data_IF_310114128003
#
_entry.id   IF_310114128003
#
_cell.length_a   1.000
_cell.length_b   1.000
_cell.length_c   1.000
_cell.angle_alpha   90.00
_cell.angle_beta   90.00
_cell.angle_gamma   90.00
#
_symmetry.space_group_name_H-M   'P 1'
#
loop_
_entity.id
_entity.type
_entity.pdbx_description
1 polymer ?
#
# COMPACT_ATOMS: atom_id res chain seq x y z
N UNK A 1 -19.92 -1.77 -27.68
CA UNK A 1 -20.04 -2.27 -28.95
C UNK A 1 -19.62 -1.63 -30.40
N UNK A 2 -19.81 -0.21 -30.46
CA UNK A 2 -19.20 0.20 -31.41
C UNK A 2 -17.50 0.64 -31.69
N UNK A 3 -17.32 0.95 -30.40
CA UNK A 3 -15.75 0.69 -30.35
C UNK A 3 -14.89 -0.88 -30.77
N UNK A 4 -16.27 -1.88 -31.04
CA UNK A 4 -15.59 -3.47 -31.05
C UNK A 4 -15.50 -3.22 -32.83
N UNK A 5 -16.65 -2.45 -33.22
CA UNK A 5 -17.09 -2.79 -34.33
C UNK A 5 -15.78 -1.85 -35.27
N UNK A 6 -15.51 -1.07 -34.96
CA UNK A 6 -14.86 0.25 -35.50
C UNK A 6 -13.37 -0.57 -35.31
N UNK A 7 -13.08 -1.23 -34.38
CA UNK A 7 -11.26 -2.08 -34.55
C UNK A 7 -11.24 -3.07 -35.27
N UNK A 8 -12.50 -4.01 -35.26
CA UNK A 8 -12.45 -5.36 -36.17
C UNK A 8 -12.27 -4.91 -37.24
N UNK A 9 -13.19 -3.70 -37.89
CA UNK A 9 -13.28 -3.08 -39.34
C UNK A 9 -11.63 -2.93 -39.42
N UNK A 10 -10.96 -1.57 -38.90
CA UNK A 10 -9.93 -1.70 -39.24
C UNK A 10 -8.81 -2.75 -39.55
N UNK A 11 -9.37 -3.46 -38.62
CA UNK A 11 -8.25 -4.66 -38.48
C UNK A 11 -8.19 -5.61 -39.88
N UNK A 12 -9.75 -5.92 -40.02
CA UNK A 12 -10.05 -6.14 -41.35
C UNK A 12 -9.76 -5.90 -42.41
N UNK A 13 -9.78 -4.62 -42.59
CA UNK A 13 -9.07 -3.42 -43.61
C UNK A 13 -7.64 -3.61 -43.75
N UNK A 14 -7.01 -3.94 -42.88
CA UNK A 14 -5.33 -4.12 -42.63
C UNK A 14 -5.02 -5.83 -43.04
N UNK A 15 -5.91 -6.56 -42.90
CA UNK A 15 -5.15 -7.52 -43.38
C UNK A 15 -5.49 -7.74 -44.91
N UNK A 16 -6.59 -7.26 -45.37
CA UNK A 16 -7.12 -6.99 -46.61
C UNK A 16 -5.43 -6.40 -47.31
N UNK A 17 -5.50 -4.56 -46.99
CA UNK A 17 -4.57 -3.64 -47.93
C UNK A 17 -2.81 -4.74 -47.76
N UNK A 18 -2.38 -5.31 -46.47
CA UNK A 18 -1.39 -5.98 -46.43
C UNK A 18 -1.30 -7.37 -47.05
N UNK A 19 -2.02 -8.04 -47.40
CA UNK A 19 -2.62 -8.94 -48.60
C UNK A 19 -1.76 -8.82 -49.60
N UNK A 20 -2.25 -7.73 -50.15
CA UNK A 20 -1.97 -6.78 -51.84
C UNK A 20 -0.92 -6.94 -52.22
N UNK A 21 0.20 -6.35 -50.94
CA UNK A 21 1.55 -6.00 -51.26
C UNK A 21 2.69 -7.36 -51.03
N UNK A 22 2.42 -8.18 -49.89
CA UNK A 22 3.02 -9.17 -49.19
C UNK A 22 2.28 -10.09 -49.11
N UNK A 23 1.48 -10.67 -49.65
CA UNK A 23 0.74 -11.86 -49.49
C UNK A 23 0.73 -12.12 -48.05
N UNK A 24 0.57 -13.36 -46.83
CA UNK A 24 0.39 -14.37 -46.04
C UNK A 24 1.01 -13.10 -44.90
N UNK A 25 2.12 -13.17 -45.26
CA UNK A 25 3.30 -12.46 -44.18
C UNK A 25 2.77 -10.24 -44.60
N UNK A 26 1.96 -9.90 -45.62
CA UNK A 26 2.01 -8.87 -45.12
C UNK A 26 0.65 -8.50 -44.92
N UNK A 27 -0.53 -9.37 -45.35
CA UNK A 27 -1.84 -9.21 -44.51
C UNK A 27 -1.56 -9.77 -42.53
N UNK A 28 -0.66 -10.11 -42.41
CA UNK A 28 -0.53 -10.53 -40.76
C UNK A 28 0.01 -9.13 -40.54
N UNK A 29 1.22 -8.60 -41.12
CA UNK A 29 1.68 -7.12 -40.33
C UNK A 29 0.73 -6.14 -40.45
N UNK A 30 -0.10 -6.14 -41.60
CA UNK A 30 -1.02 -4.91 -41.50
C UNK A 30 -2.20 -5.43 -40.84
N UNK A 31 -2.85 -6.42 -40.68
CA UNK A 31 -3.64 -6.54 -39.13
C UNK A 31 -3.31 -6.43 -38.27
N UNK A 32 -1.94 -6.73 -37.54
CA UNK A 32 -1.22 -5.96 -36.50
C UNK A 32 -1.09 -4.73 -36.07
N UNK A 33 -0.47 -4.36 -37.31
CA UNK A 33 -0.34 -2.70 -37.47
C UNK A 33 -1.82 -1.58 -37.57
N UNK A 34 -2.79 -2.29 -37.63
CA UNK A 34 -3.98 -1.87 -37.69
C UNK A 34 -4.57 -1.78 -36.28
N UNK A 35 -4.74 -3.31 -35.92
CA UNK A 35 -4.84 -2.96 -34.20
C UNK A 35 -3.87 -2.38 -33.51
N UNK A 36 -2.53 -2.24 -33.40
CA UNK A 36 -1.74 -1.05 -33.27
C UNK A 36 -2.31 0.37 -33.16
N UNK A 37 -2.39 0.64 -34.72
CA UNK A 37 -3.08 1.75 -35.26
C UNK A 37 -4.07 2.37 -33.95
N UNK A 38 -4.91 1.46 -34.17
CA UNK A 38 -6.65 1.48 -33.32
C UNK A 38 -6.28 1.79 -32.13
N UNK A 39 -5.19 1.01 -31.15
CA UNK A 39 -5.11 1.39 -30.03
C UNK A 39 -4.38 2.19 -29.71
N UNK A 40 -3.65 2.75 -30.47
CA UNK A 40 -2.67 3.89 -30.35
C UNK A 40 -3.53 5.06 -30.38
N UNK A 41 -4.33 5.31 -31.23
CA UNK A 41 -5.73 6.33 -31.87
C UNK A 41 -6.44 6.57 -30.05
N UNK A 42 -6.84 5.33 -30.13
CA UNK A 42 -7.64 5.23 -28.46
C UNK A 42 -7.03 5.63 -27.74
N UNK A 43 -5.55 5.50 -27.09
CA UNK A 43 -5.05 5.92 -25.93
C UNK A 43 -4.91 7.18 -26.19
N UNK A 44 -4.08 7.78 -27.19
CA UNK A 44 -3.75 9.07 -27.37
C UNK A 44 -5.06 9.96 -27.50
N UNK A 45 -5.38 10.26 -29.01
CA UNK A 45 -6.78 10.81 -28.99
C UNK A 45 -7.76 10.73 -28.20
N UNK A 46 -8.49 10.21 -27.89
CA UNK A 46 -9.56 9.33 -27.11
C UNK A 46 -9.52 9.81 -25.42
N UNK A 47 -8.22 9.03 -25.17
CA UNK A 47 -8.25 9.21 -23.53
C UNK A 47 -6.77 9.73 -22.75
N UNK A 48 -6.53 10.71 -24.03
CA UNK A 48 -5.70 11.93 -23.89
C UNK A 48 -4.29 11.30 -23.18
N UNK A 49 -3.61 9.77 -23.27
CA UNK A 49 -2.67 8.99 -22.54
C UNK A 49 -1.93 9.31 -23.37
N UNK A 50 -0.54 9.23 -23.04
CA UNK A 50 0.93 8.84 -23.34
C UNK A 50 1.55 7.23 -23.52
N UNK A 51 2.22 7.36 -24.62
CA UNK A 51 2.39 6.09 -25.00
C UNK A 51 3.32 4.62 -23.95
N UNK A 52 3.74 6.22 -22.57
CA UNK A 52 4.73 4.81 -21.64
C UNK A 52 3.57 4.09 -21.32
N UNK A 53 3.69 3.10 -21.03
CA UNK A 53 3.08 1.57 -20.20
C UNK A 53 1.90 0.96 -21.19
N UNK A 54 1.89 1.57 -22.83
CA UNK A 54 0.99 0.83 -23.84
C UNK A 54 0.94 -0.71 -23.70
N UNK A 55 1.82 -1.10 -23.69
CA UNK A 55 1.96 -2.68 -23.69
C UNK A 55 1.48 -2.80 -22.50
N UNK A 56 1.83 -2.78 -20.82
CA UNK A 56 1.37 -3.21 -19.85
C UNK A 56 -0.97 -2.77 -20.41
N UNK A 57 -1.16 -2.04 -20.75
CA UNK A 57 -2.19 -1.70 -20.90
C UNK A 57 -3.23 -2.86 -21.46
N UNK A 58 -2.29 -3.34 -23.25
CA UNK A 58 -3.23 -3.76 -23.94
C UNK A 58 -2.46 -5.17 -24.63
N UNK A 59 -2.00 -5.73 -23.10
CA UNK A 59 -1.35 -7.25 -23.28
C UNK A 59 -2.26 -8.22 -23.59
N UNK A 60 -3.35 -8.11 -23.25
CA UNK A 60 -4.69 -8.57 -23.48
C UNK A 60 -5.14 -9.18 -24.61
N UNK A 61 -4.87 -7.82 -25.47
CA UNK A 61 -6.02 -7.91 -26.61
C UNK A 61 -4.42 -8.05 -27.82
N UNK A 62 -3.42 -7.70 -27.44
CA UNK A 62 -2.69 -7.85 -28.07
C UNK A 62 -1.98 -9.87 -28.39
N UNK A 63 -2.08 -10.08 -27.18
CA UNK A 63 -1.71 -11.73 -27.22
C UNK A 63 -2.70 -12.42 -27.73
N UNK A 64 -4.25 -11.50 -27.45
CA UNK A 64 -5.35 -12.82 -27.90
C UNK A 64 -5.85 -12.23 -29.25
N UNK A 65 -4.72 -11.27 -30.08
CA UNK A 65 -4.96 -11.33 -31.70
C UNK A 65 -3.81 -12.17 -32.08
N UNK A 66 -1.94 -12.05 -31.70
CA UNK A 66 -1.94 -12.78 -32.20
C UNK A 66 -1.82 -14.60 -32.20
N UNK A 67 -2.77 -15.19 -31.13
CA UNK A 67 -3.26 -16.22 -30.66
C UNK A 67 -4.46 -16.42 -31.92
N UNK A 68 -5.45 -15.96 -32.15
CA UNK A 68 -5.93 -16.05 -33.14
C UNK A 68 -5.24 -16.07 -34.68
N UNK A 69 -4.44 -15.30 -34.81
CA UNK A 69 -3.67 -15.53 -36.12
C UNK A 69 -2.80 -16.55 -36.43
N UNK A 70 -2.05 -17.08 -35.21
CA UNK A 70 -1.50 -18.41 -35.14
C UNK A 70 -2.59 -19.31 -35.11
N UNK A 71 -3.72 -19.72 -34.58
CA UNK A 71 -4.76 -20.64 -35.03
C UNK A 71 -5.78 -20.58 -36.33
N UNK A 72 -5.59 -18.95 -37.03
CA UNK A 72 -5.87 -18.98 -38.26
C UNK A 72 -5.35 -19.46 -39.04
N UNK A 73 -4.20 -19.23 -38.98
CA UNK A 73 -2.84 -19.71 -40.14
C UNK A 73 -2.98 -21.28 -39.79
N UNK A 74 -2.37 -21.72 -38.77
CA UNK A 74 -2.68 -23.51 -38.66
C UNK A 74 -3.59 -24.10 -38.95
N UNK A 75 -4.64 -23.84 -38.56
CA UNK A 75 -6.04 -24.54 -39.04
C UNK A 75 -6.52 -24.38 -40.94
N UNK A 76 -5.91 -23.34 -41.11
CA UNK A 76 -5.62 -22.95 -42.58
C UNK A 76 -5.08 -23.97 -43.75
N UNK A 77 -3.61 -24.16 -42.55
CA UNK A 77 -2.50 -25.47 -43.55
C UNK A 77 -3.67 -26.93 -42.92
N UNK A 78 -3.98 -26.78 -41.82
CA UNK A 78 -4.54 -28.20 -41.56
C UNK A 78 -6.31 -28.68 -42.56
N UNK A 79 -7.20 -27.98 -42.15
CA UNK A 79 -8.08 -27.65 -42.88
C UNK A 79 -8.79 -27.06 -43.57
N UNK A 80 -7.92 -26.35 -44.46
CA UNK A 80 -8.05 -25.44 -45.50
C UNK A 80 -8.74 -23.95 -45.28
N UNK A 81 -8.49 -23.38 -45.65
CA UNK A 81 -8.79 -21.89 -45.79
C UNK A 81 -9.75 -21.21 -44.96
N UNK A 82 -10.88 -21.98 -45.75
CA UNK A 82 -12.40 -21.20 -44.97
C UNK A 82 -12.36 -22.26 -43.37
N UNK A 83 -12.15 -23.04 -43.41
CA UNK A 83 -12.47 -24.03 -41.99
C UNK A 83 -11.71 -23.34 -41.44
N UNK A 84 -10.53 -23.04 -41.14
CA UNK A 84 -9.30 -22.57 -40.70
C UNK A 84 -9.88 -21.51 -40.20
N UNK A 85 -9.89 -20.44 -40.94
CA UNK A 85 -10.03 -18.94 -40.60
C UNK A 85 -11.36 -19.34 -39.66
N UNK A 86 -12.88 -20.04 -39.69
CA UNK A 86 -13.69 -20.08 -39.15
C UNK A 86 -13.36 -20.25 -38.16
N UNK A 87 -12.27 -21.64 -37.67
CA UNK A 87 -11.62 -22.40 -36.67
C UNK A 87 -11.20 -21.42 -35.69
N UNK A 88 -10.30 -20.48 -36.19
CA UNK A 88 -9.23 -19.63 -35.95
C UNK A 88 -10.06 -18.62 -35.50
N UNK A 89 -10.76 -17.69 -35.97
CA UNK A 89 -11.66 -16.46 -35.36
C UNK A 89 -12.76 -16.94 -33.70
N UNK A 90 -13.17 -18.33 -34.35
CA UNK A 90 -14.50 -18.16 -33.00
C UNK A 90 -13.34 -19.15 -31.87
N UNK A 91 -12.22 -20.06 -32.21
CA UNK A 91 -11.22 -20.64 -31.30
C UNK A 91 -10.41 -19.85 -30.56
N UNK A 92 -9.61 -18.72 -31.41
CA UNK A 92 -8.56 -18.09 -31.34
C UNK A 92 -8.62 -17.41 -30.17
N UNK A 93 -9.93 -16.64 -29.79
CA UNK A 93 -10.46 -15.82 -28.49
C UNK A 93 -10.36 -16.51 -27.60
N UNK A 94 -10.77 -17.82 -27.20
CA UNK A 94 -11.06 -18.62 -26.25
C UNK A 94 -9.59 -18.85 -25.93
N UNK A 95 -9.15 -19.53 -26.62
CA UNK A 95 -7.51 -20.06 -26.62
C UNK A 95 -6.25 -18.73 -26.39
N UNK A 96 -6.87 -17.52 -26.37
CA UNK A 96 -5.77 -16.45 -26.55
C UNK A 96 -6.21 -16.30 -25.09
N UNK A 97 -7.40 -16.09 -24.52
CA UNK A 97 -7.72 -15.82 -23.33
C UNK A 97 -7.17 -17.16 -22.17
N UNK A 98 -7.23 -18.18 -22.40
CA UNK A 98 -6.36 -19.18 -22.09
C UNK A 98 -5.06 -18.93 -22.02
N UNK A 99 -4.26 -18.94 -22.88
CA UNK A 99 -3.16 -18.58 -23.12
C UNK A 99 -2.38 -17.24 -22.03
N UNK A 100 -3.38 -15.98 -22.00
CA UNK A 100 -3.41 -15.17 -21.69
C UNK A 100 -3.52 -14.94 -20.18
N UNK A 101 -4.18 -15.95 -19.78
CA UNK A 101 -4.35 -16.10 -18.43
C UNK A 101 -2.96 -16.97 -18.01
N UNK A 102 -2.23 -17.84 -18.40
CA UNK A 102 -1.39 -18.32 -18.09
C UNK A 102 -0.13 -17.34 -18.39
N UNK A 103 0.25 -16.71 -18.76
CA UNK A 103 1.02 -15.71 -18.84
C UNK A 103 0.63 -13.97 -18.02
N UNK A 104 -0.56 -14.07 -17.15
CA UNK A 104 -0.81 -13.76 -15.95
C UNK A 104 -1.03 -12.03 -16.84
N UNK A 105 -2.07 -12.21 -18.18
CA UNK A 105 -2.15 -11.13 -18.93
C UNK A 105 -3.42 -11.50 -19.30
N UNK A 106 -4.73 -11.58 -18.45
CA UNK A 106 -6.22 -11.75 -18.65
C UNK A 106 -7.09 -10.51 -18.43
N UNK A 107 -7.84 -10.30 -18.80
CA UNK A 107 -8.30 -9.03 -18.72
C UNK A 107 -8.97 -8.75 -17.12
N UNK A 108 -9.57 -9.83 -16.74
CA UNK A 108 -10.23 -10.16 -14.94
C UNK A 108 -8.92 -10.45 -14.28
N UNK A 109 -7.60 -10.55 -14.69
CA UNK A 109 -6.55 -10.54 -13.55
C UNK A 109 -6.63 -9.10 -13.53
N UNK A 110 -6.17 -8.39 -15.12
CA UNK A 110 -5.95 -6.94 -14.98
C UNK A 110 -6.93 -5.98 -14.49
N UNK A 111 -8.52 -6.58 -13.98
CA UNK A 111 -9.72 -5.84 -13.58
C UNK A 111 -9.02 -6.00 -12.16
N UNK A 112 -8.97 -7.67 -11.43
CA UNK A 112 -8.65 -7.20 -10.34
C UNK A 112 -7.53 -6.59 -9.65
N UNK A 113 -6.42 -6.31 -10.65
CA UNK A 113 -5.24 -5.26 -9.79
C UNK A 113 -5.60 -4.27 -10.16
N UNK A 114 -6.78 -3.16 -10.73
CA UNK A 114 -7.16 -2.14 -10.52
C UNK A 114 -7.72 -1.93 -9.34
N UNK A 115 -9.07 -3.60 -9.21
CA UNK A 115 -9.64 -3.27 -7.91
C UNK A 115 -8.85 -3.18 -6.85
N UNK A 116 -7.91 -3.87 -6.61
CA UNK A 116 -6.87 -3.66 -5.75
C UNK A 116 -6.38 -2.75 -5.36
N UNK A 117 -5.98 -1.40 -6.30
CA UNK A 117 -5.54 -0.58 -5.77
C UNK A 117 -6.31 0.68 -5.63
N UNK A 118 -7.71 0.12 -6.37
CA UNK A 118 -8.85 0.77 -5.81
C UNK A 118 -9.15 0.95 -4.58
N UNK A 119 -9.10 -0.32 -3.96
CA UNK A 119 -8.84 -0.44 -2.34
C UNK A 119 -8.28 0.24 -1.54
N UNK A 120 -6.98 -0.17 -1.73
CA UNK A 120 -6.10 0.99 -1.30
C UNK A 120 -6.18 1.94 -0.67
N UNK A 121 -6.53 2.68 -1.88
CA UNK A 121 -6.89 4.32 -2.01
C UNK A 121 -8.15 4.75 -1.14
N UNK A 122 -9.29 3.89 -0.95
CA UNK A 122 -10.85 3.80 -0.25
C UNK A 122 -10.09 4.66 0.92
N UNK A 123 -9.76 4.24 2.47
CA UNK A 123 -9.80 4.52 3.56
C UNK A 123 -8.28 6.21 3.34
N UNK A 124 -7.57 6.20 2.69
CA UNK A 124 -6.90 7.54 2.59
C UNK A 124 -7.98 8.26 2.10
N UNK A 125 -8.56 7.94 0.93
CA UNK A 125 -9.58 9.12 0.33
C UNK A 125 -10.78 9.63 1.46
N UNK A 126 -11.03 8.55 2.25
CA UNK A 126 -12.04 8.95 3.52
C UNK A 126 -11.60 10.18 4.39
N UNK A 127 -10.15 9.58 4.98
CA UNK A 127 -9.70 10.58 5.48
C UNK A 127 -9.18 11.40 5.21
N UNK A 128 -9.03 12.38 3.99
CA UNK A 128 -9.16 13.17 3.15
C UNK A 128 -10.08 13.77 3.23
N UNK A 129 -11.48 13.55 3.03
CA UNK A 129 -12.94 13.49 3.16
C UNK A 129 -13.71 14.14 4.10
N UNK A 130 -12.87 13.77 5.21
CA UNK A 130 -13.24 14.61 6.93
C UNK A 130 -13.02 15.82 6.92
N UNK A 131 -12.22 16.74 6.22
CA UNK A 131 -12.17 18.32 6.38
C UNK A 131 -13.13 18.73 5.25
N UNK A 132 -13.36 19.79 5.75
CA UNK A 132 -14.76 20.68 5.28
C UNK A 132 -14.12 21.54 4.15
N UNK A 133 -13.05 21.61 4.55
CA UNK A 133 -11.75 22.09 3.12
C UNK A 133 -10.58 21.49 3.19
N UNK A 134 -10.56 20.31 2.16
CA UNK A 134 -9.12 19.18 2.14
C UNK A 134 -7.85 20.16 1.52
N UNK A 135 -6.84 19.69 2.30
CA UNK A 135 -5.99 20.18 2.67
C UNK A 135 -4.57 20.06 1.71
N UNK A 136 -4.35 21.30 1.19
CA UNK A 136 -3.54 21.07 -0.23
C UNK A 136 -2.28 20.07 -0.22
N UNK A 137 -2.11 19.82 0.76
CA UNK A 137 -0.73 18.75 0.86
C UNK A 137 -1.31 17.31 0.56
N UNK A 138 -2.47 17.37 1.21
CA UNK A 138 -3.01 15.94 1.84
C UNK A 138 -3.63 15.23 0.17
N UNK A 139 -4.20 16.33 -0.68
CA UNK A 139 -4.51 16.24 -1.80
C UNK A 139 -3.55 15.92 -2.81
N UNK A 140 -2.39 16.37 -2.83
CA UNK A 140 -1.20 16.29 -3.68
C UNK A 140 -0.72 14.70 -3.29
N UNK A 141 -0.70 14.48 -2.02
CA UNK A 141 -0.39 12.89 -1.47
C UNK A 141 -0.72 12.07 -1.82
N UNK A 142 -2.55 11.98 -1.88
CA UNK A 142 -3.39 11.36 -2.19
C UNK A 142 -3.04 10.98 -3.93
N UNK A 143 -3.30 11.93 -4.62
CA UNK A 143 -2.90 12.15 -5.81
C UNK A 143 -1.53 11.39 -6.41
N UNK A 144 -0.53 11.60 -5.66
CA UNK A 144 0.85 11.00 -5.84
C UNK A 144 0.93 9.43 -5.65
N UNK A 145 0.15 9.01 -4.60
CA UNK A 145 0.22 7.41 -3.57
C UNK A 145 -0.63 6.72 -5.19
N UNK A 146 -2.01 7.49 -5.53
CA UNK A 146 -2.67 6.76 -6.69
C UNK A 146 -1.99 7.05 -8.00
N UNK A 147 -0.78 7.89 -8.58
CA UNK A 147 -0.04 7.76 -9.39
C UNK A 147 0.83 6.55 -9.33
N UNK A 148 1.71 6.65 -8.19
CA UNK A 148 2.86 5.41 -7.86
C UNK A 148 1.99 3.95 -8.00
N UNK A 149 0.70 4.01 -7.33
CA UNK A 149 -0.23 2.98 -7.25
C UNK A 149 -0.33 2.73 -8.70
N UNK A 150 -1.07 3.15 -9.46
CA UNK A 150 -0.93 2.90 -10.70
C UNK A 150 -0.21 2.93 -12.35
N UNK A 151 0.98 3.18 -11.60
CA UNK A 151 2.07 3.14 -12.83
C UNK A 151 2.79 1.76 -13.39
N UNK A 152 2.69 0.70 -12.72
CA UNK A 152 2.95 -0.47 -13.36
C UNK A 152 1.88 -1.22 -13.80
N UNK A 153 0.51 -0.45 -14.22
CA UNK A 153 -0.61 -1.02 -15.21
C UNK A 153 -0.35 0.23 -16.13
N UNK A 154 0.92 1.50 -16.01
CA UNK A 154 0.43 2.48 -17.23
C UNK A 154 -0.95 3.35 -17.23
N UNK A 155 -1.52 3.55 -15.71
CA UNK A 155 -2.69 4.16 -15.88
C UNK A 155 -2.50 4.99 -14.62
N UNK A 156 -1.43 5.81 -14.98
CA UNK A 156 -0.58 6.68 -14.08
C UNK A 156 -1.17 8.16 -14.37
N UNK A 157 -1.94 8.33 -15.72
CA UNK A 157 -2.17 9.67 -16.28
C UNK A 157 -3.76 10.56 -15.13
N UNK A 158 -3.31 11.67 -15.37
CA UNK A 158 -4.48 12.52 -14.20
C UNK A 158 -5.57 12.19 -14.20
N UNK A 159 -6.32 11.59 -15.49
CA UNK A 159 -7.64 10.91 -16.14
C UNK A 159 -7.94 9.80 -15.56
N UNK A 160 -6.57 8.88 -15.54
CA UNK A 160 -6.69 6.97 -14.64
C UNK A 160 -6.80 7.36 -13.39
N UNK A 161 -5.92 8.57 -12.96
CA UNK A 161 -5.85 8.62 -11.47
C UNK A 161 -7.30 8.95 -11.03
N UNK A 162 -7.91 9.85 -11.47
CA UNK A 162 -8.98 10.15 -11.21
C UNK A 162 -9.96 9.38 -11.16
N UNK A 163 -9.99 9.07 -12.27
CA UNK A 163 -11.21 7.43 -12.57
C UNK A 163 -10.81 6.78 -11.11
N UNK A 164 -9.94 6.22 -10.71
CA UNK A 164 -9.63 5.33 -9.98
C UNK A 164 -9.90 5.77 -8.42
N UNK A 165 -9.44 7.14 -8.17
CA UNK A 165 -10.46 8.09 -7.13
C UNK A 165 -11.93 7.91 -6.86
N UNK A 166 -12.68 7.94 -7.96
CA UNK A 166 -13.69 8.06 -7.57
C UNK A 166 -14.28 6.76 -7.80
N UNK A 167 -13.57 6.16 -8.42
CA UNK A 167 -14.01 4.20 -7.91
C UNK A 167 -13.57 4.20 -6.79
N UNK A 168 -12.80 4.37 -5.67
CA UNK A 168 -12.46 4.34 -4.42
C UNK A 168 -13.14 4.58 -3.37
N UNK A 169 -13.64 6.27 -3.89
CA UNK A 169 -14.50 6.72 -3.14
C UNK A 169 -16.07 6.03 -3.00
N UNK A 170 -16.33 5.15 -4.17
CA UNK A 170 -17.62 4.18 -4.16
C UNK A 170 -17.82 3.34 -3.08
N UNK A 171 -16.38 2.67 -3.76
CA UNK A 171 -16.17 1.21 -2.39
C UNK A 171 -15.91 1.35 -0.58
N UNK A 172 -16.00 2.31 -0.56
CA UNK A 172 -16.21 2.57 1.13
C UNK A 172 -17.71 2.30 1.14
N UNK A 173 -18.76 2.66 0.79
CA UNK A 173 -20.21 2.33 0.46
C UNK A 173 -20.11 0.97 0.60
N UNK A 174 -19.62 0.01 -0.24
CA UNK A 174 -20.31 -1.11 -0.54
C UNK A 174 -19.89 -1.80 0.19
N UNK A 175 -21.06 -3.26 0.55
CA UNK A 175 -20.95 -3.54 2.15
C UNK A 175 -20.06 -4.93 1.88
N UNK A 176 -19.94 -5.76 0.54
CA UNK A 176 -19.39 -6.65 0.80
C UNK A 176 -17.77 -6.64 0.92
N UNK A 177 -17.27 -5.37 0.11
CA UNK A 177 -15.83 -4.82 0.03
C UNK A 177 -15.18 -4.22 1.88
N UNK A 178 -16.53 -4.00 2.29
CA UNK A 178 -15.96 -3.64 3.59
C UNK A 178 -15.88 -4.70 4.56
N UNK A 179 -17.02 -5.41 4.82
CA UNK A 179 -16.83 -6.49 5.55
C UNK A 179 -15.64 -7.62 5.04
N UNK A 180 -15.35 -7.36 4.27
CA UNK A 180 -14.40 -8.35 3.70
C UNK A 180 -12.62 -7.96 3.65
N UNK A 181 -12.74 -6.57 3.91
CA UNK A 181 -11.57 -6.14 3.90
C UNK A 181 -10.97 -6.60 5.73
N UNK A 182 -11.31 -6.89 6.50
CA UNK A 182 -10.57 -7.42 7.92
C UNK A 182 -10.24 -8.51 7.65
N UNK A 183 -10.70 -9.47 6.95
CA UNK A 183 -9.70 -10.50 6.88
C UNK A 183 -9.14 -10.83 5.43
N UNK A 184 -8.76 -9.93 4.28
CA UNK A 184 -7.71 -9.62 3.00
C UNK A 184 -6.57 -9.98 3.87
N UNK A 185 -5.84 -10.22 3.20
CA UNK A 185 -4.09 -10.27 3.51
C UNK A 185 -3.71 -9.22 4.18
N UNK A 186 -2.74 -9.36 5.23
CA UNK A 186 -1.61 -8.92 5.97
C UNK A 186 -1.46 -7.66 5.09
N UNK A 187 -0.66 -7.99 4.25
CA UNK A 187 0.00 -6.97 3.36
C UNK A 187 -0.89 -5.78 3.16
N UNK A 188 -2.07 -6.50 2.46
CA UNK A 188 -3.33 -5.41 1.66
C UNK A 188 -3.60 -4.03 2.87
N UNK A 189 -3.64 -5.04 4.21
CA UNK A 189 -4.42 -4.05 5.18
C UNK A 189 -3.20 -3.27 5.72
N UNK A 190 -1.73 -3.59 5.50
CA UNK A 190 -1.32 -2.75 6.12
C UNK A 190 -0.75 -1.37 5.01
N UNK A 191 -0.86 -1.99 4.09
CA UNK A 191 -0.49 -0.86 2.93
C UNK A 191 -1.95 0.39 2.82
N UNK A 192 -3.01 0.42 3.21
CA UNK A 192 -3.77 0.66 3.32
C UNK A 192 -3.66 1.87 4.69
N UNK A 193 -2.98 1.10 5.99
CA UNK A 193 -2.93 2.00 6.71
C UNK A 193 -1.42 3.06 6.58
N UNK A 194 -0.95 2.36 6.08
CA UNK A 194 0.92 3.35 5.40
C UNK A 194 0.47 4.24 4.40
N UNK A 195 -0.59 4.15 3.38
CA UNK A 195 -1.28 5.01 2.86
C UNK A 195 -2.06 6.19 3.66
N UNK A 196 -2.39 5.90 4.41
CA UNK A 196 -3.05 6.64 5.29
C UNK A 196 -2.19 7.35 6.27
N UNK A 197 -1.45 6.93 6.57
CA UNK A 197 -0.14 7.71 7.21
C UNK A 197 0.51 8.69 6.20
N UNK A 198 0.44 8.22 5.24
CA UNK A 198 1.15 9.37 4.31
C UNK A 198 0.64 10.40 3.79
N UNK A 199 -0.94 10.17 4.31
CA UNK A 199 -1.46 11.40 3.85
C UNK A 199 -1.49 12.27 5.42
N UNK A 200 -1.57 12.21 6.49
CA UNK A 200 -2.28 12.44 8.14
C UNK A 200 -0.43 13.32 7.63
N UNK A 201 0.36 12.44 7.52
CA UNK A 201 1.91 13.30 8.11
C UNK A 201 2.12 14.21 6.77
N UNK A 202 1.03 14.53 5.77
CA UNK A 202 1.37 15.46 4.59
C UNK A 202 1.48 16.78 5.06
N UNK A 203 0.66 17.25 5.95
CA UNK A 203 0.29 18.48 7.07
C UNK A 203 1.42 18.65 8.00
N UNK A 204 0.73 19.87 8.52
CA UNK A 204 1.92 20.18 9.35
C UNK A 204 1.75 19.67 10.94
N UNK A 205 0.19 20.07 11.39
CA UNK A 205 -0.60 19.73 12.31
C UNK A 205 -1.34 18.32 12.08
N UNK A 206 -1.58 17.72 13.17
CA UNK A 206 -2.96 16.38 12.57
C UNK A 206 -4.05 16.80 13.82
N UNK A 207 -5.13 16.88 12.87
CA UNK A 207 -6.01 17.19 13.40
C UNK A 207 -6.77 15.96 14.43
N UNK A 208 -7.01 16.17 15.80
CA UNK A 208 -7.41 14.10 16.55
C UNK A 208 -8.40 13.52 16.22
N UNK A 209 -9.69 14.08 15.17
CA UNK A 209 -10.51 13.04 14.52
C UNK A 209 -10.01 12.16 13.57
N UNK A 210 -8.70 13.20 12.78
CA UNK A 210 -8.30 12.15 11.90
C UNK A 210 -7.44 10.84 12.48
N UNK A 211 -6.48 11.19 13.52
CA UNK A 211 -5.98 10.48 14.28
C UNK A 211 -6.10 9.09 14.72
N UNK A 212 -8.05 9.63 15.75
CA UNK A 212 -8.99 8.48 16.06
C UNK A 212 -9.29 7.56 14.77
N UNK A 213 -9.55 8.48 13.55
CA UNK A 213 -9.94 7.60 12.21
C UNK A 213 -9.40 6.55 12.07
N UNK A 214 -7.93 6.78 11.89
CA UNK A 214 -6.60 5.49 11.85
C UNK A 214 -6.39 5.08 12.79
N UNK A 215 -6.57 5.32 14.18
CA UNK A 215 -6.71 3.91 15.44
C UNK A 215 -7.97 3.29 15.13
N UNK A 216 -8.98 3.72 14.81
CA UNK A 216 -10.11 2.91 14.51
C UNK A 216 -10.25 2.27 13.35
N UNK A 217 -9.68 2.34 12.38
CA UNK A 217 -9.26 2.27 11.65
C UNK A 217 -8.25 0.78 11.30
N UNK A 218 -7.04 0.64 12.12
CA UNK A 218 -6.15 -0.31 12.29
C UNK A 218 -6.99 -1.11 13.47
N UNK A 219 -7.94 -0.81 14.30
CA UNK A 219 -8.46 -1.82 15.08
C UNK A 219 -9.33 -2.34 13.79
N UNK A 220 -10.52 -1.94 13.53
CA UNK A 220 -11.14 -2.63 12.20
C UNK A 220 -10.38 -3.55 11.79
N UNK A 221 -9.29 -3.11 10.45
CA UNK A 221 -8.31 -3.69 10.34
C UNK A 221 -7.35 -5.35 10.94
N UNK A 222 -7.74 -5.21 12.05
CA UNK A 222 -7.31 -6.45 12.77
C UNK A 222 -5.77 -6.42 12.71
N UNK A 223 -4.88 -5.07 12.70
CA UNK A 223 -3.74 -4.57 12.91
C UNK A 223 -3.12 -3.71 14.07
N UNK A 224 -3.91 -4.05 15.28
CA UNK A 224 -3.42 -3.73 16.69
C UNK A 224 -2.01 -3.81 17.25
N UNK A 225 -1.57 -5.14 17.04
CA UNK A 225 -0.04 -5.42 17.27
C UNK A 225 0.88 -4.42 16.57
N UNK A 226 0.59 -3.73 15.49
CA UNK A 226 1.95 -3.44 14.80
C UNK A 226 1.47 -1.84 15.23
N UNK A 227 0.77 -1.04 16.35
CA UNK A 227 0.47 0.35 16.53
C UNK A 227 1.70 1.37 15.32
N UNK A 228 0.84 1.26 13.98
CA UNK A 228 1.52 1.85 13.48
C UNK A 228 1.38 3.33 13.62
N UNK A 229 0.09 4.05 13.68
CA UNK A 229 0.38 5.65 13.96
C UNK A 229 1.50 6.14 15.12
N UNK A 230 1.92 5.33 16.69
CA UNK A 230 2.80 5.56 17.70
C UNK A 230 3.86 5.64 17.26
N UNK A 231 4.44 4.70 15.84
CA UNK A 231 5.75 4.76 15.12
C UNK A 231 6.02 6.08 14.63
N UNK A 232 4.99 6.62 14.14
CA UNK A 232 4.96 8.19 13.15
C UNK A 232 4.80 9.15 14.19
N UNK A 233 4.12 9.06 14.88
CA UNK A 233 3.69 10.11 15.66
C UNK A 233 4.64 11.59 15.91
N UNK A 234 3.77 12.59 15.17
CA UNK A 234 4.57 14.35 15.51
C UNK A 234 4.50 14.63 16.88
N UNK A 235 3.46 14.09 17.73
CA UNK A 235 3.66 14.95 19.01
C UNK A 235 3.74 13.68 19.93
N UNK A 236 4.07 12.34 20.02
CA UNK A 236 4.38 11.17 20.93
C UNK A 236 6.02 10.92 20.46
N UNK A 237 6.85 11.32 21.42
CA UNK A 237 8.21 10.38 21.81
C UNK A 237 7.71 9.29 21.81
N UNK A 238 8.75 8.29 22.35
CA UNK A 238 8.83 6.60 22.87
C UNK A 238 7.70 6.73 23.84
N UNK A 239 7.17 7.86 24.25
CA UNK A 239 6.16 7.81 25.61
C UNK A 239 5.08 6.73 25.33
N UNK A 240 4.96 6.62 23.87
CA UNK A 240 3.71 5.39 23.76
C UNK A 240 3.91 4.20 23.79
N UNK A 241 5.37 3.79 24.09
CA UNK A 241 5.62 2.26 24.64
C UNK A 241 5.68 2.64 25.59
N UNK A 242 5.96 3.39 26.85
CA UNK A 242 5.42 3.88 28.22
C UNK A 242 3.86 3.77 28.69
N UNK A 243 3.15 4.21 27.52
CA UNK A 243 1.66 4.59 28.56
C UNK A 243 1.01 3.23 28.54
N UNK A 244 0.75 1.58 27.71
CA UNK A 244 0.65 0.53 28.06
C UNK A 244 0.87 0.38 29.39
N UNK A 245 2.21 0.80 29.85
CA UNK A 245 2.94 -0.24 30.78
C UNK A 245 3.20 0.82 32.16
N UNK A 246 2.80 1.87 32.29
CA UNK A 246 2.51 2.87 32.72
C UNK A 246 0.91 2.74 33.60
N UNK A 247 -0.14 2.57 32.30
CA UNK A 247 -1.31 1.96 32.58
C UNK A 247 -1.48 0.75 33.35
N UNK A 248 -0.51 -0.15 33.38
CA UNK A 248 -0.48 -1.62 33.75
C UNK A 248 -0.08 -1.37 35.71
N UNK A 249 0.79 -0.58 35.65
CA UNK A 249 0.84 0.11 37.26
C UNK A 249 0.09 1.10 37.77
N UNK A 250 -1.06 1.52 36.57
CA UNK A 250 -1.53 2.34 37.36
C UNK A 250 -1.14 4.12 37.82
N UNK A 251 -0.17 4.29 36.95
CA UNK A 251 0.37 5.76 36.96
C UNK A 251 0.05 6.85 35.53
N UNK A 252 -0.65 7.74 35.23
CA UNK A 252 -0.89 8.56 34.38
C UNK A 252 0.75 8.61 33.26
N UNK A 253 0.24 9.47 31.91
CA UNK A 253 1.27 9.36 31.21
C UNK A 253 2.52 10.39 31.36
N UNK A 254 2.11 10.83 32.14
CA UNK A 254 3.34 12.11 33.02
C UNK A 254 3.81 11.63 34.15
N UNK A 255 4.29 10.03 34.18
CA UNK A 255 4.68 10.09 35.62
C UNK A 255 6.13 9.81 35.80
N UNK A 256 6.72 10.33 36.72
CA UNK A 256 8.15 10.53 36.76
C UNK A 256 9.01 9.32 36.94
N UNK A 257 9.83 9.03 36.58
CA UNK A 257 10.75 7.33 37.25
C UNK A 257 11.08 7.07 38.95
N UNK A 258 10.60 8.17 39.65
CA UNK A 258 10.60 7.98 41.55
C UNK A 258 9.49 7.75 41.45
N UNK A 259 8.38 7.71 40.62
CA UNK A 259 7.20 7.46 41.11
C UNK A 259 6.62 5.77 40.43
N UNK A 260 7.19 5.46 38.88
CA UNK A 260 6.81 4.29 38.45
C UNK A 260 7.74 3.11 40.12
N UNK A 261 8.69 3.68 39.96
CA UNK A 261 9.96 2.69 41.04
C UNK A 261 8.73 2.61 42.38
N UNK A 262 8.53 3.96 42.93
CA UNK A 262 7.96 3.84 44.03
C UNK A 262 6.76 2.76 43.89
N UNK A 263 5.44 3.25 43.73
CA UNK A 263 4.20 2.44 42.46
C UNK A 263 5.15 0.37 42.72
N UNK A 264 6.08 0.68 41.95
CA UNK A 264 6.28 -0.58 41.30
C UNK A 264 6.98 -2.03 43.18
N UNK A 265 7.44 -1.18 43.46
CA UNK A 265 7.83 -1.31 44.72
C UNK A 265 6.64 -1.56 45.84
N UNK A 266 5.77 -1.00 46.14
CA UNK A 266 4.20 -1.05 46.05
C UNK A 266 3.51 -2.02 45.85
N UNK A 267 3.66 -2.27 44.65
CA UNK A 267 3.13 -3.11 43.44
C UNK A 267 3.67 -4.78 44.29
N UNK A 268 4.87 -4.99 44.17
CA UNK A 268 5.39 -6.34 44.48
C UNK A 268 5.50 -6.46 46.12
N UNK A 269 5.44 -5.55 46.47
CA UNK A 269 4.86 -5.63 48.24
C UNK A 269 3.54 -5.96 48.76
N UNK A 270 2.94 -6.01 47.66
CA UNK A 270 1.15 -6.03 48.10
C UNK A 270 1.09 -7.84 47.29
N UNK A 271 1.50 -8.45 45.73
CA UNK A 271 1.37 -8.95 45.53
C UNK A 271 2.95 -10.32 45.50
N UNK A 272 3.51 -10.15 46.57
CA UNK A 272 4.56 -11.03 46.63
C UNK A 272 4.12 -12.63 46.99
N UNK A 273 5.13 -13.31 46.35
CA UNK A 273 4.44 -14.89 46.81
C UNK A 273 4.25 -14.95 48.49
N UNK A 274 5.57 -14.40 49.07
CA UNK A 274 5.21 -14.95 50.40
C UNK A 274 3.58 -14.21 51.19
N UNK A 275 3.23 -13.25 50.66
CA UNK A 275 2.42 -12.57 51.48
C UNK A 275 1.39 -12.91 51.23
N UNK A 276 0.88 -13.82 49.83
CA UNK A 276 -0.34 -14.41 49.62
C UNK A 276 -0.39 -15.88 49.77
N UNK A 277 0.74 -16.35 50.77
CA UNK A 277 0.49 -17.40 51.52
C UNK A 277 -0.15 -17.72 52.77
N UNK A 278 -1.38 -18.14 51.91
CA UNK A 278 -2.79 -18.95 52.86
C UNK A 278 -4.17 -18.14 52.01
N UNK A 279 -4.15 -17.46 51.29
CA UNK A 279 -5.02 -17.37 50.67
C UNK A 279 -5.72 -17.98 49.51
N UNK A 280 -6.93 -18.05 49.05
CA UNK A 280 -7.56 -18.83 48.08
C UNK A 280 -7.10 -19.14 46.60
N UNK A 281 -6.68 -20.25 46.56
CA UNK A 281 -5.81 -20.65 44.81
C UNK A 281 -6.67 -20.11 43.89
N UNK A 282 -7.32 -19.47 43.65
CA UNK A 282 -8.18 -18.50 42.50
C UNK A 282 -7.45 -17.40 42.56
N UNK A 283 -6.68 -16.95 44.26
CA UNK A 283 -7.00 -15.42 44.21
C UNK A 283 -5.31 -15.55 44.33
N UNK A 284 -4.87 -16.53 44.60
CA UNK A 284 -3.09 -16.46 44.37
C UNK A 284 -2.98 -16.79 43.02
N UNK A 285 -3.36 -17.09 42.42
CA UNK A 285 -3.30 -17.63 40.49
C UNK A 285 -3.07 -16.05 39.74
N UNK A 286 -4.58 -15.11 40.59
CA UNK A 286 -5.16 -13.62 40.40
C UNK A 286 -3.63 -12.86 40.87
N UNK A 287 -3.35 -13.04 41.78
CA UNK A 287 -1.59 -12.23 42.59
C UNK A 287 -0.73 -12.74 41.56
N UNK A 288 -0.52 -13.96 40.95
CA UNK A 288 0.39 -14.39 40.23
C UNK A 288 0.50 -13.64 39.32
N UNK A 289 -0.58 -13.92 38.43
CA UNK A 289 -0.68 -13.39 37.30
C UNK A 289 -0.52 -12.03 36.60
N UNK A 290 -1.27 -10.88 38.02
CA UNK A 290 -1.11 -9.92 37.84
C UNK A 290 0.92 -9.00 38.28
N UNK A 291 1.34 -9.95 39.18
CA UNK A 291 2.58 -9.88 39.07
C UNK A 291 3.44 -10.08 38.04
N UNK A 292 3.27 -11.01 37.03
CA UNK A 292 3.88 -10.96 35.34
C UNK A 292 3.34 -9.61 35.07
N UNK A 293 2.36 -9.25 35.06
CA UNK A 293 1.81 -8.39 34.02
C UNK A 293 2.71 -6.96 34.38
N UNK A 294 3.16 -7.05 35.95
CA UNK A 294 3.44 -5.61 36.71
C UNK A 294 5.09 -5.44 36.64
N UNK A 295 5.65 -7.04 36.49
CA UNK A 295 7.23 -6.86 36.43
C UNK A 295 7.58 -6.73 34.38
N UNK A 296 6.68 -6.96 34.18
CA UNK A 296 6.92 -6.86 32.50
C UNK A 296 7.09 -5.46 32.18
N UNK A 297 5.31 -5.33 32.52
CA UNK A 297 5.34 -3.31 32.40
C UNK A 297 6.78 -2.67 32.90
N UNK A 298 6.90 -2.97 34.39
CA UNK A 298 8.27 -1.87 35.08
C UNK A 298 9.41 -2.31 34.30
N UNK A 299 9.67 -3.69 33.61
CA UNK A 299 10.80 -4.06 32.79
C UNK A 299 10.89 -3.16 31.86
N UNK A 300 9.70 -2.92 30.48
CA UNK A 300 9.53 -2.41 29.37
C UNK A 300 10.18 -0.93 29.48
N UNK A 301 9.30 -0.39 30.68
CA UNK A 301 9.75 1.21 31.34
C UNK A 301 10.95 1.41 31.66
N UNK A 302 11.78 0.64 31.78
CA UNK A 302 12.94 0.89 32.61
C UNK A 302 14.18 0.79 31.22
N UNK A 303 13.86 -0.14 30.35
CA UNK A 303 14.66 -0.32 29.06
C UNK A 303 13.93 0.70 28.16
N UNK A 304 12.83 1.05 27.77
CA UNK A 304 12.46 2.18 26.94
C UNK A 304 12.93 3.39 27.36
N UNK A 305 14.06 3.99 27.80
CA UNK A 305 14.21 5.07 27.90
C UNK A 305 14.49 5.59 26.71
N UNK A 306 14.00 6.70 26.02
CA UNK A 306 13.96 7.32 25.05
C UNK A 306 15.87 7.85 24.32
N UNK A 307 16.69 7.97 25.59
CA UNK A 307 17.62 8.89 25.38
C UNK A 307 18.69 7.40 25.54
N UNK A 308 18.84 6.18 25.79
CA UNK A 308 19.18 5.24 25.55
C UNK A 308 19.43 3.93 24.42
N UNK A 309 18.10 4.26 23.88
CA UNK A 309 17.99 3.24 22.72
C UNK A 309 18.49 3.49 21.49
N UNK A 310 19.18 3.03 20.91
CA UNK A 310 19.72 3.05 19.25
C UNK A 310 18.68 2.70 18.20
N UNK A 311 18.91 3.89 17.33
CA UNK A 311 18.38 4.20 16.05
C UNK A 311 18.51 3.94 15.06
N UNK A 312 17.49 2.95 14.09
CA UNK A 312 17.39 3.11 12.76
C UNK A 312 17.29 4.00 12.16
N UNK A 313 17.79 4.84 11.27
CA UNK A 313 17.40 6.04 9.82
C UNK A 313 17.57 5.03 8.48
N UNK A 314 17.04 5.93 7.68
CA UNK A 314 17.15 5.33 6.06
C UNK A 314 17.98 5.86 5.51
N UNK A 315 18.59 5.09 4.92
CA UNK A 315 20.07 5.43 3.78
C UNK A 315 19.52 6.72 3.06
N UNK A 316 20.53 7.29 2.30
CA UNK A 316 20.25 8.05 0.95
C UNK A 316 20.71 7.00 -0.34
N UNK A 317 21.46 6.32 -0.18
CA UNK A 317 21.77 5.13 -0.99
C UNK A 317 21.62 3.79 -0.55
N UNK A 318 20.92 3.00 -1.90
CA UNK A 318 20.04 1.45 -1.94
C UNK A 318 19.04 1.54 -0.88
N UNK A 319 18.23 2.80 0.10
CA UNK A 319 17.20 2.48 0.73
C UNK A 319 17.66 1.77 2.23
N UNK A 320 18.98 1.54 2.52
CA UNK A 320 20.00 0.72 3.58
C UNK A 320 19.56 1.43 5.14
N UNK A 321 19.44 0.53 5.68
CA UNK A 321 19.18 0.91 7.07
C UNK A 321 20.81 1.60 7.73
N UNK A 322 20.89 2.76 8.51
CA UNK A 322 21.77 2.90 9.12
C UNK A 322 21.85 3.47 10.69
N UNK A 323 22.13 2.62 11.55
CA UNK A 323 22.21 2.79 13.12
C UNK A 323 23.71 3.65 13.36
N UNK A 324 23.33 5.75 13.57
CA UNK A 324 24.14 6.38 13.84
C UNK A 324 24.54 6.17 15.55
N UNK A 325 25.43 6.67 15.97
CA UNK A 325 25.73 6.80 17.34
C UNK A 325 25.39 8.06 17.98
N UNK A 326 24.75 9.28 16.91
CA UNK A 326 24.33 10.59 17.41
C UNK A 326 25.67 11.79 17.63
N UNK A 327 26.83 11.13 17.31
CA UNK A 327 27.86 11.88 17.77
C UNK A 327 28.34 12.62 16.41
N UNK A 328 28.28 12.20 14.79
CA UNK A 328 28.81 11.90 13.76
C UNK A 328 27.27 12.86 12.86
N UNK A 329 27.62 13.65 12.23
CA UNK A 329 26.41 14.09 11.31
C UNK A 329 26.06 13.22 9.90
N UNK A 330 24.95 13.03 9.80
CA UNK A 330 24.77 12.40 8.08
C UNK A 330 23.73 12.56 7.81
N UNK A 331 23.61 11.89 6.35
CA UNK A 331 22.13 12.53 5.81
C UNK A 331 21.36 11.23 5.66
N UNK A 332 19.80 11.27 5.91
CA UNK A 332 19.00 10.22 5.83
C UNK A 332 17.89 10.74 4.90
N UNK A 333 16.79 9.85 4.47
CA UNK A 333 15.71 9.97 4.06
C UNK A 333 14.56 9.28 4.89
N UNK A 334 13.53 10.28 4.38
CA UNK A 334 12.02 10.32 5.36
C UNK A 334 11.59 8.59 5.16
N UNK A 335 10.77 8.09 6.33
CA UNK A 335 11.04 6.80 5.73
C UNK A 335 9.42 7.00 4.98
N UNK A 336 8.44 8.12 5.43
CA UNK A 336 7.33 8.45 4.66
C UNK A 336 7.46 9.18 3.59
N UNK A 337 7.70 10.49 3.78
CA UNK A 337 7.89 11.81 2.05
C UNK A 337 9.54 11.22 1.88
N UNK A 338 10.07 10.43 1.99
CA UNK A 338 11.13 10.16 1.04
C UNK A 338 12.05 11.54 0.99
N UNK A 339 11.66 12.80 1.62
CA UNK A 339 12.75 13.89 1.20
C UNK A 339 13.98 13.39 2.16
N UNK A 340 15.58 13.70 1.32
CA UNK A 340 16.26 13.78 1.93
C UNK A 340 16.84 14.76 3.21
N UNK A 341 16.99 14.47 4.48
CA UNK A 341 17.22 15.46 5.39
C UNK A 341 18.81 15.10 5.67
N UNK A 342 19.83 16.32 6.09
CA UNK A 342 20.71 16.74 6.16
C UNK A 342 20.94 16.73 8.23
N UNK A 343 21.57 15.82 8.62
CA UNK A 343 21.56 15.81 10.50
C UNK A 343 22.59 16.62 10.68
N UNK A 344 22.62 17.61 11.31
CA UNK A 344 24.25 17.87 11.89
C UNK A 344 24.71 16.85 13.18
N UNK A 345 26.20 17.44 13.77
CA UNK A 345 26.83 16.45 14.77
C UNK A 345 26.24 16.46 15.99
N UNK A 346 26.62 16.15 16.92
CA UNK A 346 25.62 15.74 18.39
C UNK A 346 24.13 16.29 18.61
N UNK A 347 23.37 15.06 18.32
CA UNK A 347 21.79 15.72 18.12
C UNK A 347 21.41 14.51 18.70
N UNK A 348 20.21 14.45 19.31
CA UNK A 348 19.31 13.81 19.86
C UNK A 348 18.36 13.28 19.09
N UNK A 349 18.73 11.88 18.74
CA UNK A 349 18.34 10.84 17.50
C UNK A 349 16.97 10.86 18.08
N UNK A 350 16.13 10.76 19.24
CA UNK A 350 14.80 10.03 19.32
C UNK A 350 13.93 11.40 19.06
N UNK A 351 14.36 12.61 19.31
CA UNK A 351 13.95 14.01 18.08
C UNK A 351 13.56 14.11 17.07
N UNK A 352 14.86 13.82 16.75
CA UNK A 352 15.05 14.01 14.84
C UNK A 352 13.77 14.29 14.14
N UNK A 353 13.17 14.95 13.69
CA UNK A 353 11.95 15.08 12.34
C UNK A 353 12.53 15.61 11.28
N UNK A 354 11.79 15.33 10.23
CA UNK A 354 12.20 15.43 8.53
C UNK A 354 11.38 16.73 8.76
N UNK A 355 12.36 17.83 7.65
CA UNK A 355 12.09 19.13 7.18
C UNK A 355 10.94 18.95 6.33
N UNK A 356 10.07 18.54 5.87
CA UNK A 356 9.67 18.38 5.25
C UNK A 356 7.82 17.75 5.51
N UNK A 357 8.01 16.59 6.19
CA UNK A 357 6.77 15.97 6.74
C UNK A 357 6.59 15.70 8.12
N UNK A 358 7.30 16.58 8.97
CA UNK A 358 7.88 16.56 10.71
C UNK A 358 7.74 15.28 11.51
N UNK A 359 7.33 14.27 10.78
CA UNK A 359 7.68 12.70 11.33
C UNK A 359 8.47 12.25 11.97
N UNK A 360 9.26 11.25 12.68
CA UNK A 360 10.39 10.79 12.87
C UNK A 360 10.83 10.28 12.13
N UNK A 361 12.11 10.69 11.97
CA UNK A 361 13.39 10.28 11.51
C UNK A 361 14.13 8.98 11.90
N UNK A 362 14.19 8.93 12.83
CA UNK A 362 14.35 7.44 13.98
C UNK A 362 14.14 6.24 14.45
N UNK A 363 14.11 5.26 13.86
CA UNK A 363 13.35 4.08 14.34
C UNK A 363 13.70 3.34 15.80
N UNK A 364 13.57 3.45 16.90
CA UNK A 364 14.11 2.46 18.22
C UNK A 364 14.35 1.09 17.52
N UNK A 365 16.01 0.76 17.98
CA UNK A 365 15.95 -0.93 17.14
C UNK A 365 15.54 -1.24 18.16
N UNK A 366 14.66 -2.63 17.90
CA UNK A 366 14.07 -3.20 19.56
C UNK A 366 14.95 -4.26 20.23
N UNK A 367 15.25 -4.06 21.67
CA UNK A 367 15.33 -4.85 22.09
C UNK A 367 15.91 -5.95 22.14
N UNK A 368 16.55 -6.91 21.84
CA UNK A 368 16.93 -8.69 21.41
C UNK A 368 16.11 -9.37 22.42
#
# INVERSE_FOLDING_TARGET
MVEYVVTLTAVLAGFFLGGMWGGNLGSFVGGLGALFLCLVVKDVLFLERTLEGFFARHRTEIAGFVVVVILVILGSYLLGPTWGTLLGLVGGRTAGEWIAGRLGWSAEQAQNDLFMRAIQLTYPLALVGMDSSPDPRELKTIHEIARLLLQPLGLHHKRDVQNVLDISRRLIDEPDCVNWLPTANEELRFRIVWNCLQVIYSRESIPPEKRQFVVELEQFLNLQSLNVIGVYDRSVGIQYMRIPALHVLGLSADATDSQIDATYRDAVRQFHPDRVQGVPDHLSALARDKMVQINEAYHLLKTSDPASLKYNFRGVEEDAVITPDGESGFLCRCWLCRKANRIPDQVVLHSLRCGGCHALLGRPVSPA
#
